data_IF_829924577553
#
_entry.id   IF_829924577553
#
_cell.length_a   1.000
_cell.length_b   1.000
_cell.length_c   1.000
_cell.angle_alpha   90.00
_cell.angle_beta   90.00
_cell.angle_gamma   90.00
#
_symmetry.space_group_name_H-M   'P 1'
#
loop_
_entity.id
_entity.type
_entity.pdbx_description
1 polymer ?
#
# COMPACT_ATOMS: atom_id res chain seq x y z
N UNK A 1 -20.68 16.03 10.35
CA UNK A 1 -19.46 15.67 10.43
C UNK A 1 -18.41 15.26 9.13
N UNK A 2 -17.60 16.14 9.01
CA UNK A 2 -16.92 16.47 7.74
C UNK A 2 -15.98 15.46 8.16
N UNK A 3 -16.00 14.20 6.80
CA UNK A 3 -15.23 13.14 6.36
C UNK A 3 -13.78 13.93 5.75
N UNK A 4 -12.69 13.88 6.69
CA UNK A 4 -11.54 14.70 5.77
C UNK A 4 -11.59 14.55 4.00
N UNK A 5 -10.78 15.44 3.42
CA UNK A 5 -10.93 14.55 1.88
C UNK A 5 -9.90 14.26 1.61
N UNK A 6 -8.50 13.96 2.13
CA UNK A 6 -7.10 12.90 1.89
C UNK A 6 -7.27 12.11 2.99
N UNK A 7 -6.64 10.92 2.77
CA UNK A 7 -6.61 9.73 3.79
C UNK A 7 -4.99 10.55 5.03
N UNK A 8 -4.36 11.36 4.20
CA UNK A 8 -3.21 11.75 4.81
C UNK A 8 -3.06 13.36 5.23
N UNK A 9 -3.61 13.85 6.33
CA UNK A 9 -3.27 15.20 6.40
C UNK A 9 -1.75 15.44 7.39
N UNK A 10 -1.20 14.61 7.33
CA UNK A 10 -0.34 14.86 8.61
C UNK A 10 0.93 15.74 7.91
N UNK A 11 1.64 16.65 9.30
CA UNK A 11 2.58 17.36 8.49
C UNK A 11 3.54 17.08 7.70
N UNK A 12 4.07 15.82 7.32
CA UNK A 12 4.73 15.11 6.62
C UNK A 12 4.05 14.88 5.15
N UNK A 13 2.99 15.28 5.02
CA UNK A 13 2.43 14.90 4.02
C UNK A 13 2.20 16.11 3.17
N UNK A 14 1.79 17.18 3.86
CA UNK A 14 2.04 18.78 3.56
C UNK A 14 3.58 19.30 2.77
N UNK A 15 4.41 19.18 4.01
CA UNK A 15 5.99 19.24 3.47
C UNK A 15 6.25 18.41 1.89
N UNK A 16 5.52 17.24 2.09
CA UNK A 16 6.08 16.41 0.78
C UNK A 16 5.21 16.83 -0.17
N UNK A 17 4.20 17.54 -0.59
CA UNK A 17 3.21 18.06 -1.55
C UNK A 17 4.08 19.23 -1.50
N UNK A 18 4.38 20.34 -0.79
CA UNK A 18 5.05 21.77 -0.64
C UNK A 18 6.08 21.28 -1.39
N UNK A 19 7.30 20.49 -1.17
CA UNK A 19 8.61 20.35 -2.36
C UNK A 19 8.60 19.40 -2.80
N UNK A 20 7.00 18.72 -3.62
CA UNK A 20 7.31 17.71 -5.00
C UNK A 20 8.16 16.52 -4.26
N UNK A 21 8.05 16.14 -3.18
CA UNK A 21 8.98 14.73 -2.56
C UNK A 21 7.81 13.67 -2.51
N UNK A 22 8.55 12.58 -3.08
CA UNK A 22 7.04 11.30 -2.53
C UNK A 22 6.98 11.09 -1.02
N UNK A 23 6.24 11.02 -0.33
CA UNK A 23 6.10 11.10 1.00
C UNK A 23 6.75 10.04 1.85
N UNK A 24 7.33 8.79 0.72
CA UNK A 24 8.13 7.58 1.10
C UNK A 24 9.18 7.77 1.09
N UNK A 25 9.84 8.66 0.27
CA UNK A 25 11.15 9.31 0.03
C UNK A 25 11.32 9.96 1.08
N UNK A 26 10.75 10.98 1.63
CA UNK A 26 10.26 12.02 2.81
C UNK A 26 10.98 11.24 3.90
N UNK A 27 9.86 10.42 4.11
CA UNK A 27 10.07 9.57 5.53
C UNK A 27 11.27 8.65 5.38
N UNK A 28 11.47 7.91 4.94
CA UNK A 28 12.83 7.39 4.73
C UNK A 28 14.44 8.31 5.00
N UNK A 29 14.05 9.39 4.82
CA UNK A 29 14.71 10.32 4.87
C UNK A 29 14.79 10.46 6.11
N UNK A 30 13.87 10.92 6.76
CA UNK A 30 13.24 11.58 8.09
C UNK A 30 14.15 10.32 9.03
N UNK A 31 13.73 9.18 8.60
CA UNK A 31 14.11 8.09 9.65
C UNK A 31 15.55 8.03 9.35
N UNK A 32 16.39 8.12 8.66
CA UNK A 32 17.43 7.84 8.51
C UNK A 32 18.64 8.83 8.86
N UNK A 33 18.18 10.21 9.16
CA UNK A 33 18.31 11.67 9.56
C UNK A 33 18.57 11.73 11.74
N UNK A 34 17.29 10.43 11.49
CA UNK A 34 17.05 9.96 13.04
C UNK A 34 18.21 8.98 13.96
N UNK A 35 18.30 8.10 12.90
CA UNK A 35 18.72 6.73 13.40
C UNK A 35 20.56 7.41 13.02
N UNK A 36 20.90 8.49 12.54
CA UNK A 36 22.23 8.69 12.87
C UNK A 36 22.52 9.92 14.02
N UNK A 37 21.64 10.26 14.15
CA UNK A 37 21.56 11.21 15.55
C UNK A 37 21.26 10.19 17.15
N UNK A 38 20.49 9.32 16.97
CA UNK A 38 20.43 8.69 17.95
C UNK A 38 21.22 7.39 17.91
N UNK A 39 22.02 7.06 17.04
CA UNK A 39 22.69 6.10 16.91
C UNK A 39 21.72 4.29 17.12
N UNK A 40 20.85 5.00 17.08
CA UNK A 40 19.60 4.23 16.85
C UNK A 40 19.00 3.47 15.71
N UNK A 41 19.02 2.31 15.05
CA UNK A 41 18.61 1.96 13.38
C UNK A 41 16.71 1.72 13.87
N UNK A 42 16.01 2.39 13.20
CA UNK A 42 14.76 2.58 12.91
C UNK A 42 14.12 1.90 11.56
N UNK A 43 12.61 1.28 12.11
CA UNK A 43 12.48 0.62 10.42
C UNK A 43 11.05 1.09 10.68
N UNK A 44 10.62 1.11 9.10
CA UNK A 44 9.12 1.24 9.06
C UNK A 44 8.14 0.37 8.49
N UNK A 45 7.52 -0.35 9.54
CA UNK A 45 6.41 -1.36 9.75
C UNK A 45 5.19 -1.24 8.50
N UNK A 46 5.23 -2.45 8.06
CA UNK A 46 4.28 -2.58 7.04
C UNK A 46 3.39 -3.74 7.53
N UNK A 47 1.95 -3.55 7.10
CA UNK A 47 1.12 -4.28 7.12
C UNK A 47 0.42 -4.92 6.40
N UNK A 48 0.07 -5.93 5.93
CA UNK A 48 -0.71 -6.53 4.80
C UNK A 48 -2.26 -6.06 5.35
N UNK A 49 -2.94 -6.11 4.93
CA UNK A 49 -4.79 -5.42 4.93
C UNK A 49 -5.25 -6.73 5.15
N UNK A 50 -5.17 -7.44 5.71
CA UNK A 50 -6.04 -8.94 5.10
C UNK A 50 -7.30 -9.43 5.59
N UNK A 51 -8.26 -8.23 6.28
CA UNK A 51 -9.22 -8.18 7.01
C UNK A 51 -9.49 -6.80 7.82
N UNK A 52 -10.52 -6.89 8.17
CA UNK A 52 -10.84 -5.10 8.47
C UNK A 52 -10.32 -5.19 9.97
N UNK A 53 -10.14 -6.21 10.88
CA UNK A 53 -9.45 -6.32 12.27
C UNK A 53 -8.33 -6.04 12.40
N UNK A 54 -7.80 -6.88 11.02
CA UNK A 54 -5.86 -6.10 10.65
C UNK A 54 -6.14 -4.71 10.64
N UNK A 55 -6.55 -4.29 9.37
CA UNK A 55 -6.87 -2.68 9.46
C UNK A 55 -6.79 -1.52 10.67
N UNK A 56 -8.09 -2.16 11.40
CA UNK A 56 -8.17 -1.30 12.74
C UNK A 56 -7.23 -1.84 13.92
N UNK A 57 -6.48 -2.62 14.30
CA UNK A 57 -5.38 -3.11 14.83
C UNK A 57 -4.27 -2.17 14.08
N UNK A 58 -4.06 -2.14 13.17
CA UNK A 58 -2.68 -1.55 12.76
C UNK A 58 -2.85 -0.60 13.00
N UNK A 59 -3.93 0.58 12.63
CA UNK A 59 -4.11 2.19 13.07
C UNK A 59 -3.92 2.00 14.67
N UNK A 60 -4.50 1.34 15.14
CA UNK A 60 -4.43 1.51 16.98
C UNK A 60 -3.35 1.28 17.18
N UNK A 61 -2.46 0.31 16.53
CA UNK A 61 -1.03 0.09 16.99
C UNK A 61 -0.28 1.63 16.74
N UNK A 62 -0.35 1.84 15.73
CA UNK A 62 0.36 3.44 15.00
C UNK A 62 -0.21 4.46 15.95
N UNK A 63 -1.33 4.47 16.28
CA UNK A 63 -1.67 5.42 17.52
C UNK A 63 -0.88 5.33 18.40
N UNK A 64 -1.26 4.18 18.88
CA UNK A 64 -0.11 4.33 20.57
C UNK A 64 1.14 4.16 20.64
N UNK A 65 1.97 3.75 19.13
CA UNK A 65 3.25 4.34 18.92
C UNK A 65 3.69 5.73 18.74
N UNK A 66 2.84 6.33 18.31
CA UNK A 66 3.13 7.46 17.90
C UNK A 66 4.13 7.62 16.41
N UNK A 67 3.91 6.22 15.76
CA UNK A 67 4.27 5.88 14.55
C UNK A 67 3.71 5.96 13.55
N UNK A 68 4.36 6.21 12.35
CA UNK A 68 3.78 6.57 10.93
C UNK A 68 3.27 5.09 10.48
N UNK A 69 2.56 4.80 9.46
CA UNK A 69 1.97 3.36 9.54
C UNK A 69 2.26 3.39 7.87
N UNK A 70 2.51 1.69 6.93
CA UNK A 70 2.30 1.69 5.56
C UNK A 70 1.16 0.36 6.00
N UNK A 71 0.43 0.01 4.67
CA UNK A 71 -0.54 -0.77 4.20
C UNK A 71 -0.06 -0.84 2.95
N UNK A 72 0.55 -2.46 2.98
CA UNK A 72 0.73 -3.10 1.36
C UNK A 72 0.03 -4.02 1.15
N UNK A 73 -1.06 -4.08 0.57
CA UNK A 73 -1.79 -4.81 -0.20
C UNK A 73 -1.54 -5.87 -1.46
N UNK A 74 -0.91 -7.12 -1.01
CA UNK A 74 -1.05 -8.05 -2.74
C UNK A 74 -2.05 -7.70 -3.32
N UNK A 75 -2.22 -8.08 -4.79
CA UNK A 75 -3.10 -8.17 -5.82
C UNK A 75 -4.41 -9.28 -5.36
N UNK A 76 -4.01 -10.35 -4.64
CA UNK A 76 -4.87 -11.18 -3.88
C UNK A 76 -5.78 -10.55 -2.65
N UNK A 77 -5.18 -10.23 -2.20
CA UNK A 77 -6.02 -9.26 -1.36
C UNK A 77 -6.96 -7.77 -1.21
N UNK A 78 -6.53 -7.18 -2.06
CA UNK A 78 -7.16 -5.57 -2.47
C UNK A 78 -6.82 -5.75 -4.36
N UNK A 79 -7.95 -5.77 -4.95
CA UNK A 79 -7.28 -5.59 -6.44
C UNK A 79 -8.82 -5.53 -7.15
N UNK A 80 -8.64 -4.72 -8.47
CA UNK A 80 -10.27 -4.26 -9.36
C UNK A 80 -11.21 -5.25 -9.25
N UNK A 81 -10.75 -6.77 -9.39
CA UNK A 81 -11.74 -8.01 -8.98
C UNK A 81 -12.12 -7.97 -7.67
N UNK A 82 -12.14 -7.05 -6.43
CA UNK A 82 -12.01 -7.47 -4.93
C UNK A 82 -11.15 -7.99 -4.25
N UNK A 83 -10.39 -8.63 -4.91
CA UNK A 83 -9.77 -9.86 -4.22
C UNK A 83 -10.35 -10.80 -3.30
N UNK A 84 -9.29 -11.68 -2.29
CA UNK A 84 -10.60 -12.23 -1.27
C UNK A 84 -10.85 -11.36 0.01
N UNK A 85 -10.22 -10.26 0.31
CA UNK A 85 -11.08 -9.48 1.30
C UNK A 85 -12.65 -9.00 0.80
N UNK A 86 -12.94 -8.54 -0.36
CA UNK A 86 -14.27 -8.22 -0.98
C UNK A 86 -13.76 -6.72 -1.26
N UNK A 87 -12.79 -6.00 -1.01
CA UNK A 87 -12.28 -4.81 -1.36
C UNK A 87 -11.67 -4.15 -2.62
N UNK A 88 -12.00 -2.94 -3.49
CA UNK A 88 -11.05 -2.40 -4.33
C UNK A 88 -9.80 -1.57 -3.70
N UNK A 89 -8.97 -1.08 -4.55
CA UNK A 89 -8.20 -0.22 -4.10
C UNK A 89 -8.55 0.54 -3.54
N UNK A 90 -9.81 1.66 -4.19
CA UNK A 90 -10.88 2.58 -3.42
C UNK A 90 -11.21 2.27 -1.80
N UNK A 91 -12.03 0.98 -2.12
CA UNK A 91 -12.61 0.28 -0.66
C UNK A 91 -11.58 0.30 0.69
N UNK A 92 -10.13 -0.07 0.32
CA UNK A 92 -9.53 0.15 1.11
C UNK A 92 -8.65 1.33 2.17
N UNK A 93 -8.51 2.17 0.71
CA UNK A 93 -8.21 3.67 0.90
C UNK A 93 -9.66 4.22 1.85
N UNK A 94 -10.73 4.05 1.27
CA UNK A 94 -11.70 4.67 2.30
C UNK A 94 -12.03 3.98 3.57
N UNK A 95 -11.47 2.65 3.94
CA UNK A 95 -11.54 1.77 5.14
C UNK A 95 -10.20 2.49 5.94
N UNK A 96 -9.80 2.77 5.30
CA UNK A 96 -8.21 3.35 6.30
C UNK A 96 -8.28 4.87 6.78
N UNK A 97 -9.05 5.38 5.89
CA UNK A 97 -9.38 6.96 6.15
C UNK A 97 -10.53 7.09 6.67
N UNK A 98 -11.62 6.49 6.96
CA UNK A 98 -12.52 6.27 8.34
C UNK A 98 -12.45 5.67 9.39
N UNK A 99 -11.47 4.88 9.40
CA UNK A 99 -11.26 4.19 10.70
C UNK A 99 -10.16 5.35 11.39
N UNK A 100 -9.16 5.77 10.28
CA UNK A 100 -8.47 6.84 11.02
C UNK A 100 -8.78 7.95 11.52
N UNK A 101 -9.86 8.47 11.11
CA UNK A 101 -10.76 9.55 11.42
C UNK A 101 -11.56 9.40 13.33
N UNK A 102 -11.78 7.50 12.67
CA UNK A 102 -13.36 7.14 13.99
C UNK A 102 -12.02 6.89 15.61
N UNK A 103 -11.00 7.05 15.35
CA UNK A 103 -10.18 6.60 15.81
C UNK A 103 -8.84 7.75 16.75
N UNK A 104 -9.50 9.39 15.72
CA UNK A 104 -8.37 10.58 15.57
C UNK A 104 -6.66 10.30 15.43
N UNK A 105 -6.39 9.10 14.75
CA UNK A 105 -5.27 8.70 14.22
C UNK A 105 -4.68 10.35 13.05
N UNK A 106 -3.76 10.83 13.06
CA UNK A 106 -3.16 11.67 12.41
C UNK A 106 -1.48 11.99 12.07
N UNK A 107 -1.30 10.63 11.99
CA UNK A 107 -0.17 10.18 11.85
C UNK A 107 0.27 9.66 10.48
N UNK A 108 1.51 10.00 9.72
CA UNK A 108 1.29 9.93 8.44
C UNK A 108 0.84 7.96 7.79
N UNK A 109 0.25 8.43 6.81
CA UNK A 109 -0.30 7.04 6.45
C UNK A 109 -0.31 6.60 4.81
N UNK A 110 0.93 5.58 4.71
CA UNK A 110 1.69 5.19 3.29
C UNK A 110 0.40 4.11 3.08
N UNK A 111 -0.14 4.30 1.75
CA UNK A 111 -0.93 2.84 1.00
C UNK A 111 0.35 2.44 -0.25
N UNK A 112 -0.31 1.15 -0.32
CA UNK A 112 1.24 0.45 -1.61
C UNK A 112 0.29 -0.57 -1.92
N UNK A 113 0.97 -0.70 -3.23
CA UNK A 113 0.72 -2.33 -3.90
C UNK A 113 2.19 -2.91 -3.46
N UNK A 114 1.46 -4.30 -2.84
CA UNK A 114 2.85 -5.32 -2.32
C UNK A 114 2.80 -6.40 -3.80
N UNK A 115 3.99 -6.36 -4.70
CA UNK A 115 4.37 -7.49 -5.42
C UNK A 115 3.16 -7.45 -6.37
N UNK A 116 3.16 -6.22 -7.12
CA UNK A 116 2.88 -5.75 -8.43
C UNK A 116 3.28 -6.36 -9.46
N UNK A 117 3.00 -7.46 -10.25
CA UNK A 117 3.49 -8.03 -11.81
C UNK A 117 2.50 -9.27 -12.72
N UNK A 118 3.32 -9.73 -13.40
CA UNK A 118 2.45 -10.80 -14.03
C UNK A 118 2.31 -11.90 -13.25
N UNK A 119 1.53 -12.93 -12.92
CA UNK A 119 1.36 -13.65 -12.61
C UNK A 119 1.61 -14.02 -11.10
N UNK A 120 1.17 -13.40 -10.42
CA UNK A 120 1.75 -12.63 -9.14
C UNK A 120 -0.02 -13.03 -8.45
N UNK A 121 -0.45 -12.88 -9.06
CA UNK A 121 -2.40 -13.34 -8.32
C UNK A 121 -2.70 -14.29 -9.16
N UNK A 122 -2.89 -15.37 -7.69
CA UNK A 122 -3.11 -16.64 -7.78
C UNK A 122 -3.92 -17.06 -8.63
N UNK A 123 -5.11 -16.19 -9.47
CA UNK A 123 -5.90 -16.62 -10.55
C UNK A 123 -5.30 -16.67 -11.60
N UNK A 124 -4.15 -16.09 -11.60
CA UNK A 124 -3.89 -15.55 -13.15
C UNK A 124 -2.12 -16.98 -13.66
N UNK A 125 -2.21 -17.35 -12.44
CA UNK A 125 -1.27 -18.76 -12.19
C UNK A 125 -2.39 -19.91 -12.84
N UNK A 126 -2.80 -20.54 -11.74
CA UNK A 126 -4.34 -21.31 -12.13
C UNK A 126 -5.25 -21.04 -13.23
N UNK A 127 -5.21 -20.59 -14.03
CA UNK A 127 -5.37 -19.88 -14.88
C UNK A 127 -4.84 -20.34 -16.26
N UNK A 128 -3.60 -20.36 -16.13
CA UNK A 128 -2.42 -20.37 -17.02
C UNK A 128 -2.69 -18.90 -17.95
N UNK A 129 -2.50 -17.71 -17.40
CA UNK A 129 -3.00 -16.64 -18.44
C UNK A 129 -1.46 -16.55 -19.56
N UNK A 130 -1.76 -16.00 -20.41
CA UNK A 130 -0.62 -15.40 -21.47
C UNK A 130 -0.04 -14.35 -20.79
N UNK A 131 1.08 -13.92 -21.54
CA UNK A 131 1.39 -13.04 -21.03
C UNK A 131 1.02 -11.55 -21.40
N UNK A 132 0.11 -11.56 -22.30
CA UNK A 132 -0.85 -10.40 -22.75
C UNK A 132 -1.96 -10.29 -21.84
N UNK A 133 -2.26 -10.79 -21.28
CA UNK A 133 -3.72 -11.21 -20.48
C UNK A 133 -3.20 -10.55 -19.24
N UNK A 134 -1.77 -10.96 -18.67
CA UNK A 134 -1.44 -10.85 -17.11
C UNK A 134 -1.09 -9.42 -17.32
N UNK A 135 -0.17 -9.22 -18.18
CA UNK A 135 0.24 -7.91 -17.89
C UNK A 135 -1.00 -6.40 -17.98
N UNK A 136 -2.09 -7.04 -18.83
CA UNK A 136 -3.36 -6.18 -19.43
C UNK A 136 -3.91 -5.99 -17.85
N UNK A 137 -3.86 -7.19 -17.32
CA UNK A 137 -4.72 -6.57 -15.70
C UNK A 137 -3.84 -6.26 -14.84
N UNK A 138 -2.66 -6.63 -14.59
CA UNK A 138 -1.79 -5.64 -13.89
C UNK A 138 -1.69 -4.18 -13.80
N UNK A 139 -1.62 -3.94 -15.61
CA UNK A 139 -1.72 -2.20 -15.61
C UNK A 139 -2.99 -1.64 -15.30
N UNK A 140 -4.02 -2.43 -15.54
CA UNK A 140 -5.65 -1.87 -14.72
C UNK A 140 -5.56 -1.45 -13.34
N UNK A 141 -5.01 -2.63 -13.11
CA UNK A 141 -4.81 -2.91 -11.01
C UNK A 141 -4.10 -1.31 -10.98
N UNK A 142 -2.15 -1.41 -11.77
CA UNK A 142 -2.05 -0.10 -11.23
C UNK A 142 -2.94 1.16 -10.97
N UNK A 143 -3.38 1.32 -12.43
CA UNK A 143 -3.96 2.14 -12.66
C UNK A 143 -5.20 2.76 -11.32
N UNK A 144 -5.70 1.93 -11.01
CA UNK A 144 -6.92 1.65 -9.87
C UNK A 144 -6.16 2.56 -8.79
N UNK A 145 -4.89 1.70 -8.38
CA UNK A 145 -4.42 1.99 -7.16
C UNK A 145 -3.77 3.41 -6.92
N UNK A 146 -3.18 4.21 -8.59
CA UNK A 146 -2.58 5.38 -8.38
C UNK A 146 -4.27 6.25 -8.42
N UNK A 147 -5.27 5.91 -9.15
CA UNK A 147 -6.81 6.73 -9.13
C UNK A 147 -7.03 7.02 -7.51
N UNK A 148 -6.87 5.54 -6.42
CA UNK A 148 -7.51 5.27 -5.49
C UNK A 148 -6.40 6.13 -4.17
N UNK A 149 -5.21 6.77 -4.79
CA UNK A 149 -4.62 7.39 -4.13
C UNK A 149 -3.14 6.51 -3.19
N UNK A 150 -2.98 5.68 -3.82
CA UNK A 150 -1.73 4.62 -3.59
C UNK A 150 -0.42 5.42 -3.68
N UNK A 151 0.15 5.53 -2.71
CA UNK A 151 1.49 6.39 -2.17
C UNK A 151 2.97 5.46 -3.17
N UNK A 152 3.32 4.06 -3.31
CA UNK A 152 3.86 3.07 -3.56
C UNK A 152 3.31 2.19 -4.12
N UNK A 153 4.36 1.27 -5.87
CA UNK A 153 4.16 0.45 -6.31
C UNK A 153 4.93 -0.34 -5.84
N UNK A 154 5.06 -2.09 -5.29
CA UNK A 154 6.47 -2.84 -5.67
C UNK A 154 6.02 -3.22 -7.15
N UNK A 155 6.76 -3.04 -7.56
CA UNK A 155 6.61 -3.69 -9.42
C UNK A 155 7.19 -4.89 -9.24
N UNK A 156 7.04 -6.04 -9.13
CA UNK A 156 7.47 -7.54 -9.19
C UNK A 156 7.20 -8.56 -10.47
N UNK A 157 8.41 -7.99 -11.72
CA UNK A 157 8.32 -8.82 -12.32
C UNK A 157 8.88 -10.25 -12.76
N UNK A 158 9.09 -11.23 -11.35
CA UNK A 158 10.33 -12.08 -11.11
C UNK A 158 9.34 -13.00 -11.57
N UNK A 159 8.06 -13.69 -11.56
CA UNK A 159 7.17 -14.56 -11.49
C UNK A 159 7.39 -15.06 -13.42
N UNK A 160 7.40 -16.15 -13.63
CA UNK A 160 6.82 -16.85 -15.10
C UNK A 160 7.04 -18.00 -15.07
N UNK A 161 5.36 -18.55 -14.88
CA UNK A 161 4.70 -19.73 -14.85
C UNK A 161 5.38 -20.61 -16.40
N UNK A 162 5.87 -20.04 -17.31
CA UNK A 162 6.09 -20.82 -18.31
C UNK A 162 7.73 -21.41 -18.45
N UNK A 163 8.62 -21.08 -17.47
CA UNK A 163 10.36 -21.06 -17.64
C UNK A 163 10.41 -21.89 -17.30
N UNK A 164 9.89 -23.12 -17.35
CA UNK A 164 10.06 -24.46 -17.36
C UNK A 164 9.52 -25.13 -18.49
N UNK A 165 8.91 -24.91 -19.64
CA UNK A 165 8.52 -24.97 -20.07
C UNK A 165 8.97 -24.59 -21.70
N UNK A 166 10.35 -23.58 -21.79
CA UNK A 166 11.21 -23.38 -22.66
C UNK A 166 12.26 -24.70 -23.10
N UNK A 167 11.75 -25.52 -23.66
CA UNK A 167 13.03 -26.56 -24.41
C UNK A 167 12.87 -26.02 -25.68
#
# INVERSE_FOLDING_TARGET
>A
MEIREKIDNSKLREISEEKSIPIVDLLLRKIKDISQKEKINYTLFAVCPNSENVLKAALRAAKRAHAPIKFAATLNQVDIDRGYTGWTQYDLVRKIKEQSYSIGYSGPIIVAVDHGGPWVKDIQTIEKWNLDKSMGWIKKSFEAALLAGYDLLHIDPTVDIFSGQIK
#
